data_IF_013235981851
#
_entry.id   IF_013235981851
#
_cell.length_a   1.000
_cell.length_b   1.000
_cell.length_c   1.000
_cell.angle_alpha   90.00
_cell.angle_beta   90.00
_cell.angle_gamma   90.00
#
_symmetry.space_group_name_H-M   'P 1'
#
loop_
_entity.id
_entity.type
_entity.pdbx_description
1 polymer ?
#
# COMPACT_ATOMS: atom_id res chain seq x y z
N UNK A 1 34.00 -69.17 4.87
CA UNK A 1 33.56 -68.40 3.79
C UNK A 1 32.44 -67.26 4.74
N UNK A 2 33.05 -66.38 4.46
CA UNK A 2 32.68 -65.30 6.11
C UNK A 2 31.03 -64.47 5.29
N UNK A 3 30.12 -64.50 5.57
CA UNK A 3 28.94 -63.88 5.33
C UNK A 3 29.03 -62.55 6.24
N UNK A 4 29.52 -61.58 5.34
CA UNK A 4 29.51 -60.17 5.90
C UNK A 4 28.31 -59.56 5.04
N UNK A 5 27.21 -59.86 5.53
CA UNK A 5 25.43 -59.39 5.47
C UNK A 5 25.83 -58.21 6.53
N UNK A 6 26.31 -57.07 6.40
CA UNK A 6 26.37 -55.60 7.23
C UNK A 6 25.18 -54.85 6.47
N UNK A 7 23.81 -54.93 7.35
CA UNK A 7 22.88 -54.42 7.17
C UNK A 7 22.94 -52.69 7.38
N UNK A 8 23.71 -51.76 7.16
CA UNK A 8 23.89 -50.74 7.30
C UNK A 8 24.31 -50.39 5.90
N UNK A 9 24.61 -50.35 4.91
CA UNK A 9 24.90 -50.19 3.41
C UNK A 9 23.83 -49.77 2.92
N UNK A 10 23.30 -48.36 3.60
CA UNK A 10 21.55 -47.59 2.92
C UNK A 10 22.48 -47.55 1.10
N UNK A 11 21.73 -47.60 0.00
CA UNK A 11 22.66 -47.38 -1.19
C UNK A 11 22.67 -46.19 -1.05
N UNK A 12 23.26 -45.22 -2.05
CA UNK A 12 24.22 -43.58 -1.43
C UNK A 12 23.07 -43.03 -2.39
N UNK A 13 22.13 -43.49 -2.76
CA UNK A 13 20.50 -42.38 -4.30
C UNK A 13 19.84 -42.16 -2.61
N UNK A 14 19.78 -42.73 -1.68
CA UNK A 14 18.64 -42.66 -0.57
C UNK A 14 19.08 -41.62 -0.11
N UNK A 15 20.35 -41.61 0.36
CA UNK A 15 21.06 -39.65 1.60
C UNK A 15 20.75 -39.04 0.76
N UNK A 16 21.03 -39.07 -1.07
CA UNK A 16 21.29 -38.16 -1.79
C UNK A 16 19.72 -37.72 -1.93
N UNK A 17 18.64 -38.20 -1.92
CA UNK A 17 17.05 -38.03 -2.23
C UNK A 17 16.68 -37.46 -0.96
N UNK A 18 17.19 -37.94 0.05
CA UNK A 18 16.91 -37.54 1.70
C UNK A 18 17.99 -36.15 1.74
N UNK A 19 18.97 -35.66 1.30
CA UNK A 19 19.43 -33.96 1.17
C UNK A 19 19.29 -33.13 0.08
N UNK A 20 18.45 -33.66 -1.00
CA UNK A 20 17.84 -32.84 -1.82
C UNK A 20 16.07 -32.60 -1.41
N UNK A 21 15.46 -33.55 -0.91
CA UNK A 21 14.25 -33.22 0.05
C UNK A 21 14.22 -31.99 0.96
N UNK A 22 15.36 -32.36 2.21
CA UNK A 22 15.44 -31.06 2.89
C UNK A 22 15.75 -29.99 2.33
N UNK A 23 16.56 -29.77 1.49
CA UNK A 23 17.03 -28.73 0.54
C UNK A 23 15.59 -27.91 0.09
N UNK A 24 15.09 -28.78 -0.64
CA UNK A 24 13.52 -28.15 -1.31
C UNK A 24 12.37 -27.83 -0.33
N UNK A 25 12.41 -29.07 1.16
CA UNK A 25 11.39 -28.21 2.03
C UNK A 25 11.79 -26.86 2.95
N UNK A 26 13.34 -26.75 2.78
CA UNK A 26 14.03 -25.06 3.59
C UNK A 26 13.72 -24.13 2.24
N UNK A 27 13.47 -23.99 0.90
CA UNK A 27 13.28 -23.20 -0.06
C UNK A 27 12.01 -23.00 -0.06
N UNK A 28 11.23 -24.52 -0.11
CA UNK A 28 9.70 -23.86 0.06
C UNK A 28 9.13 -23.01 1.67
N UNK A 29 9.73 -23.10 2.56
CA UNK A 29 9.45 -23.23 3.86
C UNK A 29 9.99 -21.33 3.93
N UNK A 30 11.03 -20.68 3.23
CA UNK A 30 11.83 -19.67 2.91
C UNK A 30 10.83 -18.93 1.94
N UNK A 31 9.77 -19.25 1.23
CA UNK A 31 9.26 -18.69 0.15
C UNK A 31 8.20 -18.66 0.52
N UNK A 32 7.45 -19.48 2.01
CA UNK A 32 6.23 -19.17 2.44
C UNK A 32 6.20 -18.09 3.56
N UNK A 33 7.39 -18.56 4.03
CA UNK A 33 7.99 -16.91 5.20
C UNK A 33 8.03 -15.57 4.68
N UNK A 34 8.68 -15.61 3.52
CA UNK A 34 8.53 -14.09 2.50
C UNK A 34 7.34 -13.89 1.86
N UNK A 35 6.34 -14.64 1.49
CA UNK A 35 5.04 -14.56 0.87
C UNK A 35 3.93 -13.82 2.52
N UNK A 36 4.18 -14.66 3.16
CA UNK A 36 3.57 -14.18 4.56
C UNK A 36 4.25 -12.70 5.42
N UNK A 37 5.41 -12.46 4.78
CA UNK A 37 5.92 -11.19 5.75
C UNK A 37 5.50 -9.83 4.09
N UNK A 38 5.41 -10.23 3.26
CA UNK A 38 4.88 -9.75 2.11
C UNK A 38 3.39 -8.95 2.24
N UNK A 39 2.73 -10.50 2.14
CA UNK A 39 1.13 -10.10 2.31
C UNK A 39 0.98 -9.15 3.48
N UNK A 40 1.44 -10.00 4.93
CA UNK A 40 1.14 -8.91 6.08
C UNK A 40 1.42 -7.14 5.66
N UNK A 41 2.74 -6.96 5.47
CA UNK A 41 3.07 -5.71 4.98
C UNK A 41 2.41 -4.64 4.84
N UNK A 42 1.31 -5.73 2.79
CA UNK A 42 0.82 -5.05 1.59
C UNK A 42 -0.55 -4.62 2.74
N UNK A 43 -1.00 -5.92 2.69
CA UNK A 43 -2.37 -5.69 3.97
C UNK A 43 -2.20 -4.49 4.74
N UNK A 44 -1.34 -4.59 5.88
CA UNK A 44 -1.28 -3.20 6.80
C UNK A 44 -1.46 -2.07 5.67
N UNK A 45 -0.18 -1.95 5.10
CA UNK A 45 -0.23 -0.46 4.64
C UNK A 45 -1.68 -0.11 3.43
N UNK A 46 -2.09 -1.27 3.00
CA UNK A 46 -3.39 -1.29 1.82
C UNK A 46 -4.41 -0.46 2.95
N UNK A 47 -4.81 -1.29 4.16
CA UNK A 47 -6.06 -0.76 4.74
C UNK A 47 -6.07 0.44 5.64
N UNK A 48 -4.27 0.82 5.76
CA UNK A 48 -4.23 2.28 6.42
C UNK A 48 -4.31 3.13 5.72
N UNK A 49 -3.81 3.25 4.16
CA UNK A 49 -3.99 3.81 3.09
C UNK A 49 -5.19 3.90 2.89
N UNK A 50 -6.19 3.32 2.77
CA UNK A 50 -7.45 2.89 2.55
C UNK A 50 -8.24 3.87 3.74
N UNK A 51 -8.19 3.62 4.78
CA UNK A 51 -8.80 4.62 6.15
C UNK A 51 -8.72 6.21 5.77
N UNK A 52 -7.26 6.10 5.76
CA UNK A 52 -7.02 7.91 5.73
C UNK A 52 -7.48 8.40 3.97
N UNK A 53 -7.64 7.52 3.06
CA UNK A 53 -8.21 7.58 2.26
C UNK A 53 -9.27 7.99 2.31
N UNK A 54 -10.44 6.95 3.03
CA UNK A 54 -11.83 7.23 3.30
C UNK A 54 -11.78 8.67 4.45
N UNK A 55 -11.20 8.80 5.47
CA UNK A 55 -11.09 9.94 6.38
C UNK A 55 -11.11 11.38 5.30
N UNK A 56 -9.98 11.03 4.53
CA UNK A 56 -9.99 12.44 3.93
C UNK A 56 -10.66 13.23 2.76
N UNK A 57 -11.68 11.88 2.13
CA UNK A 57 -12.57 11.83 1.41
C UNK A 57 -13.71 12.43 2.23
N UNK A 58 -13.87 12.26 3.58
CA UNK A 58 -15.00 12.51 4.44
C UNK A 58 -14.91 13.74 4.73
N UNK A 59 -13.54 14.08 4.78
CA UNK A 59 -13.35 15.47 5.49
C UNK A 59 -13.53 16.78 4.51
N UNK A 60 -13.23 16.24 2.85
CA UNK A 60 -13.60 17.23 1.51
C UNK A 60 -14.96 17.19 1.98
N UNK A 61 -15.58 16.28 1.43
CA UNK A 61 -16.98 16.38 1.56
C UNK A 61 -17.77 17.49 2.62
N UNK A 62 -17.63 17.20 4.11
CA UNK A 62 -18.05 17.65 4.83
C UNK A 62 -17.71 19.45 5.00
N UNK A 63 -16.25 19.55 4.65
CA UNK A 63 -15.62 21.22 4.51
C UNK A 63 -16.64 21.69 2.97
N UNK A 64 -16.74 20.83 1.99
CA UNK A 64 -17.24 21.18 1.27
C UNK A 64 -18.88 21.66 1.32
N UNK A 65 -19.61 20.84 2.11
CA UNK A 65 -20.91 21.14 2.32
C UNK A 65 -20.85 21.94 3.05
N UNK A 66 -20.00 22.58 4.27
CA UNK A 66 -20.12 23.53 5.05
C UNK A 66 -19.86 24.79 4.14
N UNK A 67 -19.10 24.63 3.40
CA UNK A 67 -18.76 25.78 2.97
C UNK A 67 -19.79 26.24 1.69
N UNK A 68 -20.63 25.41 1.12
CA UNK A 68 -21.35 25.95 0.08
C UNK A 68 -22.78 26.42 1.08
N UNK A 69 -23.01 25.90 2.43
CA UNK A 69 -23.82 26.05 3.37
C UNK A 69 -23.58 27.47 4.21
N UNK A 70 -22.41 27.86 4.31
CA UNK A 70 -21.96 29.07 5.29
C UNK A 70 -21.86 30.07 3.94
N UNK A 71 -21.30 30.16 2.44
CA UNK A 71 -21.65 30.77 1.30
C UNK A 71 -23.38 31.16 1.30
N UNK A 72 -24.15 30.29 1.41
CA UNK A 72 -25.66 30.21 1.17
C UNK A 72 -25.82 31.51 2.09
N UNK A 73 -25.28 31.12 3.15
CA UNK A 73 -25.87 32.38 4.62
C UNK A 73 -25.51 33.85 4.21
N UNK A 74 -24.58 33.97 3.45
CA UNK A 74 -23.93 35.01 3.36
C UNK A 74 -24.25 35.90 1.95
N UNK A 75 -24.52 34.71 1.36
CA UNK A 75 -25.53 35.22 -0.16
C UNK A 75 -27.29 35.19 -0.17
N UNK A 76 -27.96 35.59 1.24
CA UNK A 76 -29.04 34.93 1.26
C UNK A 76 -29.83 34.31 0.35
N UNK A 77 -29.10 32.66 0.51
CA UNK A 77 -29.86 32.12 -0.80
C UNK A 77 -29.95 30.58 -0.61
N UNK A 78 -30.52 29.99 -0.98
CA UNK A 78 -30.21 28.49 -0.47
C UNK A 78 -29.57 27.45 -1.30
N UNK A 79 -29.03 27.97 -2.39
CA UNK A 79 -28.19 27.47 -3.29
C UNK A 79 -27.04 28.18 -3.91
N UNK A 80 -26.85 29.48 -4.21
CA UNK A 80 -26.15 30.04 -4.62
C UNK A 80 -24.48 29.99 -4.11
N UNK A 81 -24.63 29.56 -2.94
CA UNK A 81 -22.80 29.10 -2.34
C UNK A 81 -23.03 27.59 -2.99
N UNK A 82 -23.62 26.85 -3.24
CA UNK A 82 -23.06 25.23 -3.88
C UNK A 82 -22.87 25.81 -5.24
N UNK A 83 -23.15 26.56 -5.86
CA UNK A 83 -22.90 26.69 -7.01
C UNK A 83 -21.71 27.94 -7.20
N UNK A 84 -21.24 28.36 -6.34
CA UNK A 84 -19.85 28.97 -5.77
C UNK A 84 -18.21 28.01 -5.98
N UNK A 85 -19.18 26.91 -4.96
CA UNK A 85 -18.28 25.68 -4.49
C UNK A 85 -17.80 25.14 -5.55
N UNK A 86 -19.24 24.95 -6.62
CA UNK A 86 -18.84 24.25 -7.60
C UNK A 86 -17.63 24.76 -8.81
N UNK A 87 -18.30 26.05 -8.94
CA UNK A 87 -17.33 26.97 -10.18
C UNK A 87 -16.30 26.82 -9.46
N UNK A 88 -15.42 27.16 -8.25
CA UNK A 88 -14.53 26.63 -7.54
C UNK A 88 -13.75 25.52 -8.41
N UNK A 89 -14.12 24.92 -7.82
CA UNK A 89 -14.02 22.89 -8.49
C UNK A 89 -13.84 22.77 -9.99
N UNK A 90 -14.67 23.83 -10.98
CA UNK A 90 -13.99 23.88 -12.24
C UNK A 90 -12.75 24.63 -12.60
N UNK A 91 -12.13 25.71 -11.70
CA UNK A 91 -11.57 26.42 -12.00
C UNK A 91 -9.95 25.52 -11.48
N UNK A 92 -10.31 25.18 -10.24
CA UNK A 92 -9.33 23.80 -10.12
C UNK A 92 -8.92 22.85 -11.07
N UNK A 93 -9.98 22.12 -11.54
CA UNK A 93 -9.97 21.45 -12.47
C UNK A 93 -9.70 21.96 -13.72
N UNK A 94 -9.62 22.62 -13.86
CA UNK A 94 -8.74 23.75 -15.50
C UNK A 94 -7.54 23.70 -15.08
N UNK A 95 -6.97 24.26 -14.08
CA UNK A 95 -5.79 24.19 -13.24
C UNK A 95 -4.84 23.01 -13.54
N UNK A 96 -5.68 22.10 -13.08
CA UNK A 96 -4.94 20.99 -13.33
C UNK A 96 -4.59 20.55 -14.26
N UNK A 97 -5.74 20.64 -15.40
CA UNK A 97 -5.38 20.33 -17.17
C UNK A 97 -4.39 20.86 -17.82
N UNK A 98 -4.45 22.14 -17.57
CA UNK A 98 -3.32 22.99 -18.01
C UNK A 98 -1.92 23.60 -17.11
N UNK A 99 -2.12 22.89 -15.90
CA UNK A 99 -0.74 23.53 -15.28
C UNK A 99 -0.04 22.26 -14.89
N UNK A 100 -0.87 21.08 -14.61
CA UNK A 100 0.33 20.23 -13.55
C UNK A 100 0.36 19.24 -14.61
N UNK A 101 2.13 19.44 -15.42
CA UNK A 101 2.55 18.37 -15.75
C UNK A 101 2.91 17.32 -15.27
N UNK A 102 3.42 16.16 -15.55
CA UNK A 102 3.12 15.20 -14.95
C UNK A 102 4.02 14.74 -14.00
N UNK A 103 5.61 15.48 -14.03
CA UNK A 103 6.70 16.07 -13.39
C UNK A 103 6.05 16.78 -11.95
N UNK A 104 5.66 17.81 -11.81
CA UNK A 104 4.70 18.19 -10.97
C UNK A 104 3.72 17.54 -10.00
N UNK A 105 3.30 16.40 -10.74
CA UNK A 105 2.39 15.53 -10.02
C UNK A 105 2.97 14.49 -8.97
N UNK A 106 4.03 13.93 -9.58
CA UNK A 106 5.37 13.12 -9.45
C UNK A 106 6.01 13.36 -8.27
N UNK A 107 6.32 15.03 -8.38
CA UNK A 107 7.36 15.94 -7.10
C UNK A 107 6.31 15.86 -5.58
N UNK A 108 5.08 15.94 -5.90
CA UNK A 108 3.88 16.17 -4.61
C UNK A 108 3.59 14.59 -4.16
N UNK A 109 3.26 13.55 -5.20
CA UNK A 109 3.27 12.53 -4.73
C UNK A 109 4.34 11.75 -3.73
N UNK A 110 5.64 12.10 -4.37
CA UNK A 110 6.66 11.30 -3.65
C UNK A 110 7.17 12.44 -2.48
N UNK A 111 6.74 13.39 -1.96
CA UNK A 111 6.91 14.06 -1.15
C UNK A 111 6.09 13.71 -0.29
N UNK A 112 4.81 13.15 -0.05
CA UNK A 112 3.62 13.05 0.51
C UNK A 112 3.52 11.70 0.83
N UNK A 113 4.01 10.74 -0.01
CA UNK A 113 4.28 9.47 0.33
C UNK A 113 5.27 9.16 1.06
N UNK A 114 7.05 9.81 0.52
CA UNK A 114 8.29 9.72 1.73
C UNK A 114 8.09 9.78 3.12
N UNK A 115 7.53 10.91 3.02
CA UNK A 115 7.84 11.52 4.47
C UNK A 115 6.43 10.93 5.44
N UNK A 116 5.43 9.91 4.74
CA UNK A 116 4.35 9.78 5.63
C UNK A 116 4.76 8.19 5.88
N UNK A 117 5.70 7.36 5.01
CA UNK A 117 5.37 5.99 5.16
C UNK A 117 6.90 5.69 5.05
N UNK A 118 7.72 6.38 4.88
CA UNK A 118 9.61 5.86 4.78
C UNK A 118 9.97 5.92 6.45
N UNK A 119 9.32 6.61 7.26
CA UNK A 119 10.50 7.19 8.60
C UNK A 119 9.49 6.17 9.58
N UNK A 120 8.88 4.87 9.52
CA UNK A 120 9.10 3.80 10.06
C UNK A 120 10.22 2.81 9.84
N UNK A 121 10.48 2.70 9.20
CA UNK A 121 11.67 1.24 8.67
C UNK A 121 13.17 1.45 9.46
N UNK A 122 13.38 3.14 9.46
CA UNK A 122 14.49 3.60 10.09
C UNK A 122 15.03 3.47 11.81
N UNK A 123 14.11 2.78 12.29
CA UNK A 123 14.88 2.31 13.65
C UNK A 123 15.05 1.79 14.34
N UNK A 124 15.22 0.67 13.58
CA UNK A 124 15.81 -0.89 13.74
C UNK A 124 17.16 -0.74 13.02
N UNK A 125 18.13 -0.43 12.65
CA UNK A 125 19.38 -0.30 12.48
C UNK A 125 20.32 0.05 13.17
#
# INVERSE_FOLDING_TARGET
MFSDDDPSKTPRNDSLIGNLTGYLDTRIDIVRLELQQKASSVLVSTIHGAALAMLGLLFVIFVSIFAGLALNSALDSPYWGFGVVAGFYLVLLVLVLVGVDKAAFQGIANKALKDTIYKSDKRQA
#
